data_IF_595311098497
#
_entry.id   IF_595311098497
#
_cell.length_a   1.000
_cell.length_b   1.000
_cell.length_c   1.000
_cell.angle_alpha   90.00
_cell.angle_beta   90.00
_cell.angle_gamma   90.00
#
_symmetry.space_group_name_H-M   'P 1'
#
loop_
_entity.id
_entity.type
_entity.pdbx_description
1 polymer ?
#
# COMPACT_ATOMS: atom_id res chain seq x y z
N UNK A 1 -15.08 20.97 0.84
CA UNK A 1 -15.04 19.86 1.29
C UNK A 1 -16.07 19.68 2.05
N UNK A 2 -17.57 18.99 1.26
CA UNK A 2 -18.96 18.69 2.32
C UNK A 2 -18.41 17.12 3.22
N UNK A 3 -18.62 17.51 4.50
CA UNK A 3 -18.91 16.00 5.37
C UNK A 3 -20.38 15.33 4.99
N UNK A 4 -20.51 14.14 4.92
CA UNK A 4 -21.69 13.34 4.92
C UNK A 4 -21.68 12.78 6.50
N UNK A 5 -22.76 12.42 7.15
CA UNK A 5 -22.96 11.70 8.29
C UNK A 5 -23.14 10.20 7.76
N UNK A 6 -22.36 9.21 8.05
CA UNK A 6 -22.69 7.78 8.18
C UNK A 6 -23.06 7.22 9.27
N UNK A 7 -23.72 6.28 9.58
CA UNK A 7 -24.56 5.70 11.02
C UNK A 7 -23.96 3.99 9.93
N UNK A 8 -23.47 3.56 10.57
CA UNK A 8 -23.38 1.80 10.70
C UNK A 8 -23.00 1.18 12.13
N UNK A 9 -23.37 -0.10 11.91
CA UNK A 9 -22.97 -1.10 12.90
C UNK A 9 -21.49 -1.99 12.85
N UNK A 10 -20.69 -2.10 13.41
CA UNK A 10 -19.39 -2.72 13.56
C UNK A 10 -19.49 -3.64 14.71
N UNK A 11 -18.97 -4.88 14.71
CA UNK A 11 -18.34 -5.63 15.87
C UNK A 11 -17.66 -4.90 17.00
N UNK A 12 -18.39 -5.56 18.15
CA UNK A 12 -17.76 -4.54 18.96
C UNK A 12 -16.10 -4.68 19.56
N UNK A 13 -15.92 -6.21 19.04
CA UNK A 13 -13.98 -5.92 18.80
C UNK A 13 -13.63 -5.34 18.05
N UNK A 14 -14.20 -5.08 16.81
CA UNK A 14 -13.98 -3.94 16.21
C UNK A 14 -13.59 -2.18 16.65
N UNK A 15 -14.62 -1.73 17.40
CA UNK A 15 -14.53 -1.09 18.34
C UNK A 15 -14.02 -0.42 18.95
N UNK A 16 -13.62 -1.90 20.08
CA UNK A 16 -12.16 -2.10 21.13
C UNK A 16 -10.98 -2.00 20.00
N UNK A 17 -11.23 -2.34 19.24
CA UNK A 17 -9.34 -2.20 18.52
C UNK A 17 -9.34 -0.96 18.06
N UNK A 18 -10.11 0.07 17.39
CA UNK A 18 -9.90 1.08 16.87
C UNK A 18 -9.96 1.93 18.27
N UNK A 19 -10.80 2.30 19.09
CA UNK A 19 -10.57 2.62 20.73
C UNK A 19 -8.72 2.21 21.13
N UNK A 20 -8.32 1.75 20.93
CA UNK A 20 -6.78 1.01 21.62
C UNK A 20 -6.06 1.71 20.55
N UNK A 21 -5.66 1.55 19.08
CA UNK A 21 -4.67 2.56 18.38
C UNK A 21 -5.16 3.92 18.33
N UNK A 22 -6.61 4.28 18.88
CA UNK A 22 -6.87 5.61 18.57
C UNK A 22 -6.13 6.46 19.66
N UNK A 23 -6.24 5.69 20.77
CA UNK A 23 -5.40 6.34 21.90
C UNK A 23 -3.86 5.61 22.19
N UNK A 24 -3.05 5.05 21.23
CA UNK A 24 -1.80 4.49 21.19
C UNK A 24 -1.21 6.07 19.95
N UNK A 25 -1.97 6.29 19.02
CA UNK A 25 -1.73 7.21 17.85
C UNK A 25 -2.47 8.83 18.21
N UNK A 26 -3.06 8.77 19.40
CA UNK A 26 -3.34 9.99 19.95
C UNK A 26 -4.32 10.73 18.84
N UNK A 27 -5.41 9.46 18.56
CA UNK A 27 -6.27 10.48 17.56
C UNK A 27 -7.65 10.04 17.66
N UNK A 28 -8.62 10.03 16.51
CA UNK A 28 -9.81 10.12 16.82
C UNK A 28 -10.26 8.71 16.17
N UNK A 29 -11.42 7.70 16.87
CA UNK A 29 -11.56 6.87 16.02
C UNK A 29 -12.13 7.01 14.34
N UNK A 30 -12.71 8.02 14.77
CA UNK A 30 -13.19 8.48 13.17
C UNK A 30 -12.46 9.33 12.30
N UNK A 31 -11.38 9.27 12.89
CA UNK A 31 -10.40 10.10 12.26
C UNK A 31 -9.39 8.64 11.76
N UNK A 32 -9.21 7.22 12.13
CA UNK A 32 -8.77 6.28 12.00
C UNK A 32 -10.13 5.60 10.41
N UNK A 33 -10.86 5.45 11.22
CA UNK A 33 -11.99 5.03 10.13
C UNK A 33 -11.89 5.99 8.36
N UNK A 34 -11.66 7.20 8.72
CA UNK A 34 -11.94 7.85 7.30
C UNK A 34 -9.73 7.53 6.88
N UNK A 35 -8.96 6.90 6.80
CA UNK A 35 -8.23 6.71 7.54
C UNK A 35 -8.08 5.58 6.05
N UNK A 36 -8.21 4.48 7.03
CA UNK A 36 -8.79 3.27 6.30
C UNK A 36 -9.74 3.29 5.35
N UNK A 37 -11.24 3.76 5.34
CA UNK A 37 -11.45 4.04 4.33
C UNK A 37 -10.82 4.31 3.03
N UNK A 38 -10.28 5.87 3.19
CA UNK A 38 -9.37 6.04 2.13
C UNK A 38 -8.26 5.21 1.66
N UNK A 39 -7.49 4.84 2.28
CA UNK A 39 -6.46 4.36 1.76
C UNK A 39 -7.16 2.55 0.65
N UNK A 40 -8.32 2.16 1.44
CA UNK A 40 -8.74 0.90 0.76
C UNK A 40 -9.43 1.41 -0.28
N UNK A 41 -10.17 2.69 -0.62
CA UNK A 41 -11.08 3.09 -1.53
C UNK A 41 -10.05 3.55 -2.73
N UNK A 42 -9.24 4.37 -2.30
CA UNK A 42 -8.50 5.15 -3.38
C UNK A 42 -7.27 4.36 -4.32
N UNK A 43 -7.39 3.91 -5.67
CA UNK A 43 -6.64 3.00 -6.40
C UNK A 43 -5.21 3.74 -5.49
N UNK A 44 -4.22 2.84 -5.72
CA UNK A 44 -2.77 3.30 -5.83
C UNK A 44 -2.96 4.07 -6.81
N UNK A 45 -1.44 5.48 -6.50
CA UNK A 45 -1.17 6.21 -7.97
C UNK A 45 -0.53 5.48 -8.63
N UNK A 46 -0.56 5.71 -10.24
CA UNK A 46 0.35 4.85 -10.75
C UNK A 46 1.91 5.16 -10.45
N UNK A 47 2.44 3.53 -10.68
CA UNK A 47 3.77 3.50 -10.02
C UNK A 47 4.66 4.32 -10.25
N UNK A 48 4.56 4.91 -12.00
CA UNK A 48 5.32 6.07 -12.21
C UNK A 48 5.11 7.43 -11.33
N UNK A 49 4.05 8.04 -10.68
CA UNK A 49 3.99 9.11 -9.93
C UNK A 49 4.39 8.55 -8.08
N UNK A 50 5.21 7.44 -8.17
CA UNK A 50 5.53 7.43 -6.85
C UNK A 50 6.76 7.76 -6.70
N UNK A 51 6.92 8.57 -5.19
CA UNK A 51 8.42 9.17 -5.51
C UNK A 51 9.52 8.07 -5.02
N UNK A 52 9.31 6.75 -4.88
CA UNK A 52 10.49 5.95 -4.61
C UNK A 52 10.13 5.40 -5.72
N UNK A 53 9.48 5.15 -7.30
CA UNK A 53 10.15 5.23 -8.51
C UNK A 53 11.54 6.18 -8.88
N UNK A 54 11.94 6.98 -8.16
CA UNK A 54 12.38 7.73 -8.83
C UNK A 54 14.11 7.38 -8.25
N UNK A 55 14.21 6.35 -7.34
CA UNK A 55 15.15 4.94 -6.40
C UNK A 55 15.47 4.04 -7.36
N UNK A 56 14.43 3.94 -7.88
CA UNK A 56 14.46 2.93 -8.99
C UNK A 56 15.63 2.78 -10.44
N UNK A 57 16.76 2.56 -9.88
CA UNK A 57 17.78 2.39 -10.86
C UNK A 57 18.92 3.28 -10.31
N UNK A 58 18.71 4.21 -8.92
CA UNK A 58 20.35 5.23 -8.34
C UNK A 58 21.10 3.94 -8.13
N UNK A 59 20.75 2.71 -7.25
CA UNK A 59 21.96 1.76 -6.84
C UNK A 59 22.06 0.67 -8.16
N UNK A 60 21.82 0.63 -9.47
CA UNK A 60 22.03 -0.38 -10.20
C UNK A 60 23.11 0.00 -11.14
N UNK A 61 24.48 -0.44 -10.94
CA UNK A 61 25.72 -0.74 -11.88
C UNK A 61 25.56 -2.03 -12.41
N UNK A 62 24.09 -2.52 -12.68
CA UNK A 62 23.95 -3.61 -13.59
C UNK A 62 22.84 -3.12 -14.72
N UNK A 63 23.48 -3.50 -15.72
CA UNK A 63 23.00 -3.95 -17.18
C UNK A 63 21.83 -4.41 -17.01
N UNK A 64 20.53 -3.87 -17.83
CA UNK A 64 19.03 -4.65 -17.95
C UNK A 64 19.56 -5.81 -18.37
N UNK A 65 18.98 -6.61 -17.82
CA UNK A 65 19.20 -8.27 -18.77
C UNK A 65 18.02 -8.62 -19.28
N UNK A 66 17.97 -8.73 -20.90
CA UNK A 66 17.40 -8.97 -21.64
C UNK A 66 16.27 -10.34 -21.50
N UNK A 67 16.86 -11.48 -21.15
CA UNK A 67 16.00 -12.79 -20.68
C UNK A 67 16.50 -12.59 -19.14
N UNK A 68 15.92 -12.65 -18.03
CA UNK A 68 15.92 -13.57 -16.73
C UNK A 68 16.08 -14.87 -16.36
N UNK A 69 15.47 -15.53 -17.42
CA UNK A 69 15.32 -16.73 -16.90
C UNK A 69 16.27 -17.51 -17.64
N UNK A 70 17.03 -16.89 -18.70
CA UNK A 70 18.27 -16.99 -19.64
C UNK A 70 19.54 -16.79 -18.70
N UNK A 71 19.79 -15.29 -18.06
CA UNK A 71 20.63 -14.96 -16.81
C UNK A 71 20.67 -15.68 -15.74
N UNK A 72 19.54 -16.16 -14.91
CA UNK A 72 19.40 -17.23 -14.16
C UNK A 72 20.05 -18.36 -14.11
N UNK A 73 19.20 -19.37 -14.74
CA UNK A 73 19.09 -20.59 -15.24
C UNK A 73 19.76 -21.12 -16.42
N UNK A 74 20.28 -20.42 -17.34
CA UNK A 74 21.24 -20.65 -18.33
C UNK A 74 19.96 -20.78 -19.51
N UNK A 75 20.50 -21.15 -20.69
CA UNK A 75 19.48 -21.22 -21.68
C UNK A 75 18.68 -22.42 -21.27
N UNK A 76 17.43 -22.58 -21.46
CA UNK A 76 16.62 -23.48 -21.33
C UNK A 76 16.87 -24.51 -22.56
N UNK A 77 17.33 -25.73 -21.84
CA UNK A 77 17.47 -26.62 -22.48
C UNK A 77 16.12 -27.80 -23.14
N UNK A 78 16.36 -26.80 -24.29
CA UNK A 78 15.16 -27.20 -26.07
C UNK A 78 15.32 -28.21 -26.10
N UNK A 79 14.22 -29.46 -25.86
CA UNK A 79 14.40 -31.06 -26.02
C UNK A 79 14.69 -31.22 -27.30
#
# INVERSE_FOLDING_TARGET
MTVKRLQIMIEEELDSALGRQAADEGTSKAALIRRYVRERLRPLPPLEEDPLWEIVGIAGDAEPVGDIDEFLYGPAAKP
#
